data_IF_400896590051
#
_entry.id   IF_400896590051
#
_cell.length_a   1.000
_cell.length_b   1.000
_cell.length_c   1.000
_cell.angle_alpha   90.00
_cell.angle_beta   90.00
_cell.angle_gamma   90.00
#
_symmetry.space_group_name_H-M   'P 1'
#
loop_
_entity.id
_entity.type
_entity.pdbx_description
1 polymer ?
#
# COMPACT_ATOMS: atom_id res chain seq x y z
N UNK A 1 -0.54 15.97 19.35
CA UNK A 1 0.21 14.74 19.48
C UNK A 1 0.75 14.46 18.20
N UNK A 2 1.92 14.31 18.28
CA UNK A 2 3.00 14.37 17.08
C UNK A 2 2.77 12.78 16.52
N UNK A 3 2.10 12.93 15.37
CA UNK A 3 1.89 11.60 14.49
C UNK A 3 3.55 10.78 14.09
N UNK A 4 4.02 9.75 14.67
CA UNK A 4 5.63 9.56 14.14
C UNK A 4 5.00 9.27 13.16
N UNK A 5 5.69 9.68 11.71
CA UNK A 5 5.17 9.39 10.16
C UNK A 5 6.29 8.53 10.17
N UNK A 6 7.60 7.95 11.06
CA UNK A 6 8.20 7.24 10.86
C UNK A 6 7.88 5.52 11.45
N UNK A 7 8.00 4.61 11.23
CA UNK A 7 6.80 3.38 11.62
C UNK A 7 7.56 2.15 10.41
N UNK A 8 6.80 1.35 11.22
CA UNK A 8 7.32 0.07 10.64
C UNK A 8 5.41 -0.53 9.29
N UNK A 9 5.73 -0.43 8.28
CA UNK A 9 4.85 -1.46 7.52
C UNK A 9 5.57 -2.56 6.69
N UNK A 10 4.63 -3.67 6.19
CA UNK A 10 4.75 -4.77 5.80
C UNK A 10 4.41 -5.01 4.61
N UNK A 11 4.95 -4.64 3.46
CA UNK A 11 4.69 -5.08 2.23
C UNK A 11 4.70 -6.56 1.87
N UNK A 12 3.53 -6.54 1.22
CA UNK A 12 3.09 -8.05 0.65
C UNK A 12 3.17 -7.98 -0.87
N UNK A 13 3.92 -8.88 -1.29
CA UNK A 13 4.01 -9.37 -3.01
C UNK A 13 3.53 -10.62 -2.87
N UNK A 14 2.56 -10.47 -4.26
CA UNK A 14 2.06 -11.79 -5.11
C UNK A 14 3.49 -12.49 -5.72
N UNK A 15 3.98 -13.46 -5.16
CA UNK A 15 4.55 -14.46 -6.55
C UNK A 15 3.93 -15.58 -6.91
N UNK A 16 3.43 -15.28 -8.51
CA UNK A 16 3.01 -16.51 -9.19
C UNK A 16 4.01 -18.01 -9.28
N UNK A 17 3.53 -18.88 -8.79
CA UNK A 17 4.40 -20.09 -8.47
C UNK A 17 3.66 -20.80 -10.17
N UNK A 18 4.40 -21.15 -10.95
CA UNK A 18 3.57 -22.25 -12.01
C UNK A 18 3.51 -23.32 -11.36
N UNK A 19 2.11 -23.76 -11.96
CA UNK A 19 2.71 -25.35 -11.24
C UNK A 19 1.97 -25.80 -12.96
N UNK A 20 2.22 -27.43 -13.11
CA UNK A 20 2.17 -28.15 -13.92
C UNK A 20 0.76 -28.39 -14.42
N UNK A 21 -0.10 -27.52 -13.79
CA UNK A 21 -2.22 -27.74 -14.06
C UNK A 21 -2.11 -26.21 -13.59
N UNK A 22 -2.31 -25.92 -12.65
CA UNK A 22 -2.56 -24.42 -12.32
C UNK A 22 -1.06 -23.42 -11.79
N UNK A 23 -1.60 -22.20 -11.71
CA UNK A 23 -0.48 -21.45 -11.56
C UNK A 23 -1.10 -21.19 -9.96
N UNK A 24 -0.14 -20.87 -8.85
CA UNK A 24 -0.54 -20.62 -7.57
C UNK A 24 -0.14 -19.46 -7.16
N UNK A 25 -0.54 -18.43 -6.59
CA UNK A 25 -0.37 -17.38 -5.55
C UNK A 25 -0.07 -17.68 -4.78
N UNK A 26 1.53 -17.25 -4.32
CA UNK A 26 1.77 -17.38 -2.81
C UNK A 26 2.19 -15.74 -2.47
N UNK A 27 1.65 -15.44 -1.14
CA UNK A 27 2.05 -14.11 -0.73
C UNK A 27 3.47 -14.19 -0.09
N UNK A 28 4.16 -12.85 0.02
CA UNK A 28 5.36 -13.29 0.73
C UNK A 28 5.20 -11.48 1.35
N UNK A 29 6.43 -11.70 2.68
CA UNK A 29 6.12 -10.60 3.62
C UNK A 29 7.22 -10.46 3.64
N UNK A 30 7.17 -8.62 3.53
CA UNK A 30 8.94 -8.08 4.01
C UNK A 30 8.60 -6.54 5.47
N UNK A 31 8.77 -6.73 6.34
CA UNK A 31 8.38 -5.22 6.34
C UNK A 31 9.78 -5.10 6.70
N UNK A 32 9.67 -3.33 6.99
CA UNK A 32 9.89 -2.12 6.10
C UNK A 32 9.95 -1.09 7.07
N UNK A 33 10.86 -0.30 7.43
CA UNK A 33 10.93 1.30 7.98
C UNK A 33 10.56 2.26 6.70
N UNK A 34 9.30 3.20 6.83
CA UNK A 34 9.22 3.77 5.99
C UNK A 34 8.63 5.17 6.80
N UNK A 35 8.77 5.87 6.24
CA UNK A 35 7.77 7.65 6.29
C UNK A 35 6.49 8.12 5.53
N UNK A 36 5.38 7.10 6.45
CA UNK A 36 4.23 7.39 6.13
C UNK A 36 3.29 9.00 6.43
N UNK A 37 3.17 9.42 4.91
CA UNK A 37 2.36 10.39 5.34
C UNK A 37 1.12 10.55 4.63
N UNK A 38 -0.15 11.18 5.28
CA UNK A 38 -1.25 10.73 4.57
C UNK A 38 -1.36 11.86 3.40
N UNK A 39 -2.37 11.88 2.50
CA UNK A 39 -2.54 12.57 1.31
C UNK A 39 -3.81 13.18 1.51
N UNK A 40 -3.92 14.16 2.12
CA UNK A 40 -5.34 14.80 2.11
C UNK A 40 -5.60 16.25 1.06
N UNK A 41 -7.12 16.37 0.57
CA UNK A 41 -7.46 17.12 -0.69
C UNK A 41 -8.19 16.50 -1.59
N UNK A 42 -9.24 16.57 -2.18
CA UNK A 42 -9.41 16.12 -3.38
C UNK A 42 -8.90 16.16 -4.65
N UNK A 43 -8.81 17.10 -4.94
CA UNK A 43 -7.49 17.61 -6.23
C UNK A 43 -6.71 17.14 -6.06
N UNK A 44 -6.10 16.97 -4.69
CA UNK A 44 -4.54 16.32 -5.19
C UNK A 44 -4.95 14.79 -5.34
N UNK A 45 -5.80 14.33 -4.59
CA UNK A 45 -5.91 12.73 -5.00
C UNK A 45 -6.17 12.76 -6.13
N UNK A 46 -6.70 13.45 -6.73
CA UNK A 46 -7.66 13.74 -8.87
C UNK A 46 -6.19 14.04 -9.66
N UNK A 47 -5.22 14.65 -8.82
CA UNK A 47 -4.49 14.78 -9.38
C UNK A 47 -2.99 14.17 -9.58
N UNK A 48 -2.92 13.00 -8.67
CA UNK A 48 -2.23 11.64 -8.39
C UNK A 48 -1.95 10.52 -8.73
N UNK A 49 -3.74 10.40 -9.16
CA UNK A 49 -4.51 8.70 -8.62
C UNK A 49 -5.82 9.13 -9.85
N UNK A 50 -5.69 9.91 -10.53
CA UNK A 50 -7.16 10.26 -11.38
C UNK A 50 -8.11 9.62 -10.63
N UNK A 51 -8.14 9.83 -9.08
CA UNK A 51 -9.67 9.06 -8.77
C UNK A 51 -9.30 9.23 -7.33
N UNK A 52 -10.55 9.38 -6.31
CA UNK A 52 -10.55 9.99 -4.93
C UNK A 52 -10.89 8.74 -4.08
N UNK A 53 -10.14 8.83 -2.88
CA UNK A 53 -10.01 7.24 -2.21
C UNK A 53 -10.10 8.17 -0.11
N UNK A 54 -10.85 7.58 0.01
CA UNK A 54 -11.48 7.77 1.59
C UNK A 54 -10.28 8.56 2.20
N UNK A 55 -9.25 7.24 2.14
CA UNK A 55 -8.16 8.37 3.17
C UNK A 55 -7.13 7.46 2.37
N UNK A 56 -6.34 8.27 2.24
CA UNK A 56 -4.84 8.04 1.27
C UNK A 56 -3.64 8.73 1.77
N UNK A 57 -2.32 7.25 1.70
CA UNK A 57 -1.32 7.69 2.39
C UNK A 57 0.11 7.20 1.52
N UNK A 58 1.14 8.32 1.71
CA UNK A 58 2.45 7.55 0.93
C UNK A 58 3.44 7.17 1.75
N UNK A 59 4.01 5.47 1.73
CA UNK A 59 4.55 5.29 2.50
C UNK A 59 6.29 5.49 1.67
N UNK A 60 7.73 6.13 2.29
CA UNK A 60 8.35 6.30 1.95
C UNK A 60 9.06 5.25 2.10
N UNK A 61 9.92 4.37 1.27
CA UNK A 61 10.52 3.66 1.57
C UNK A 61 12.29 4.05 1.20
N UNK A 62 13.49 3.27 1.31
CA UNK A 62 14.56 3.49 1.30
C UNK A 62 14.72 1.87 0.40
N UNK A 63 15.24 2.21 -0.64
CA UNK A 63 15.62 1.34 -2.02
C UNK A 63 14.60 1.35 -2.51
N UNK A 64 14.57 0.14 -3.69
CA UNK A 64 13.76 -0.24 -4.68
C UNK A 64 12.82 -1.48 -3.89
N UNK A 65 11.33 -1.52 -3.88
CA UNK A 65 10.36 -2.15 -3.22
C UNK A 65 9.36 -2.36 -4.15
N UNK A 66 8.48 -3.97 -3.67
CA UNK A 66 7.30 -3.88 -4.80
C UNK A 66 6.62 -4.27 -3.95
N UNK A 67 4.91 -3.82 -3.94
CA UNK A 67 4.19 -4.65 -3.40
C UNK A 67 2.70 -4.76 -3.70
N UNK A 68 2.03 -5.31 -3.65
CA UNK A 68 0.67 -5.30 -4.03
C UNK A 68 -0.56 -4.70 -2.99
N UNK A 69 -0.07 -5.16 -1.37
CA UNK A 69 -0.56 -4.62 -0.49
C UNK A 69 0.12 -4.11 1.09
N UNK A 70 -0.02 -3.48 1.61
CA UNK A 70 0.41 -2.64 2.61
C UNK A 70 -0.26 -2.93 4.19
N UNK A 71 0.34 -3.36 5.33
CA UNK A 71 -0.25 -3.01 6.13
C UNK A 71 0.45 -2.76 7.45
N UNK A 72 0.01 -2.14 8.60
CA UNK A 72 0.78 -2.00 9.61
C UNK A 72 0.72 -3.40 10.62
N UNK A 73 2.46 -3.64 10.94
CA UNK A 73 2.68 -4.80 11.76
C UNK A 73 1.79 -4.81 13.18
N UNK A 74 1.09 -5.67 13.52
CA UNK A 74 0.84 -6.05 15.03
C UNK A 74 1.96 -6.59 15.95
N UNK A 75 2.07 -6.00 17.21
CA UNK A 75 2.78 -6.45 17.78
C UNK A 75 2.68 -7.95 18.22
N UNK A 76 3.55 -8.77 18.84
CA UNK A 76 2.96 -10.38 18.64
C UNK A 76 2.51 -11.39 17.66
N UNK A 77 2.04 -10.74 16.29
CA UNK A 77 1.34 -11.31 15.50
C UNK A 77 1.61 -11.66 14.04
N UNK A 78 2.78 -12.99 13.85
CA UNK A 78 3.11 -13.01 12.40
C UNK A 78 2.37 -12.59 11.47
N UNK A 79 3.44 -11.91 10.53
CA UNK A 79 2.45 -11.15 8.83
C UNK A 79 1.72 -11.89 8.32
N UNK A 80 2.19 -13.45 8.00
CA UNK A 80 1.41 -14.95 7.66
C UNK A 80 -0.23 -14.90 8.29
N UNK A 81 -0.45 -14.22 9.31
CA UNK A 81 -2.15 -14.53 10.36
C UNK A 81 -2.32 -13.42 10.40
N UNK A 82 -1.89 -12.22 9.77
CA UNK A 82 -2.76 -11.10 9.60
C UNK A 82 -4.25 -11.26 9.14
N UNK A 83 -5.32 -11.03 8.97
CA UNK A 83 -6.25 -10.87 8.38
C UNK A 83 -6.28 -10.02 7.17
N UNK A 84 -6.62 -10.44 5.92
CA UNK A 84 -6.55 -9.68 4.84
C UNK A 84 -7.32 -8.30 4.83
N UNK A 85 -8.29 -8.28 5.71
CA UNK A 85 -9.08 -6.98 5.93
C UNK A 85 -8.22 -5.70 6.48
N UNK A 86 -7.30 -6.09 7.12
CA UNK A 86 -6.66 -5.28 7.28
C UNK A 86 -5.47 -4.49 6.18
N UNK A 87 -5.27 -5.68 4.97
CA UNK A 87 -4.47 -5.25 3.92
C UNK A 87 -4.66 -3.98 3.16
N UNK A 88 -4.10 -2.84 3.42
CA UNK A 88 -4.46 -1.82 2.43
C UNK A 88 -3.93 -2.17 0.79
N UNK A 89 -4.63 -2.11 0.28
CA UNK A 89 -4.32 -1.94 -1.64
C UNK A 89 -3.86 -0.68 -2.09
N UNK A 90 -2.53 -1.43 -2.67
CA UNK A 90 -1.31 -0.27 -3.15
C UNK A 90 -2.11 -0.08 -4.57
N UNK A 91 -2.06 1.60 -4.59
CA UNK A 91 -2.85 1.87 -5.63
C UNK A 91 -1.53 2.52 -6.93
N UNK A 92 -0.47 2.73 -6.37
CA UNK A 92 0.74 3.19 -7.25
C UNK A 92 2.24 2.99 -6.55
N UNK A 93 3.02 2.59 -7.00
CA UNK A 93 4.24 2.71 -7.24
C UNK A 93 5.38 3.62 -8.14
N UNK A 94 5.55 4.49 -6.73
CA UNK A 94 6.87 5.13 -8.20
C UNK A 94 8.59 4.87 -7.40
N UNK A 95 9.25 4.25 -8.22
CA UNK A 95 10.87 4.04 -8.10
C UNK A 95 11.28 5.04 -8.52
N UNK A 96 12.31 5.69 -7.43
CA UNK A 96 13.58 6.62 -8.02
C UNK A 96 14.92 5.54 -7.28
N UNK A 97 16.04 6.73 -7.53
CA UNK A 97 17.04 6.26 -7.82
C UNK A 97 18.06 5.26 -6.05
N UNK A 98 17.45 5.98 -4.88
CA UNK A 98 17.37 5.13 -3.92
C UNK A 98 15.91 5.07 -2.45
N UNK A 99 14.59 5.67 -3.50
CA UNK A 99 14.07 5.14 -2.51
C UNK A 99 12.92 5.17 -2.99
N UNK A 100 11.39 4.03 -2.83
CA UNK A 100 10.38 4.15 -3.38
C UNK A 100 8.92 4.84 -2.67
N UNK A 101 8.57 4.96 -3.72
CA UNK A 101 7.30 6.12 -2.82
C UNK A 101 5.64 4.72 -3.48
N UNK A 102 5.50 4.42 -2.31
CA UNK A 102 4.38 3.41 -2.03
C UNK A 102 2.88 4.21 -1.87
N UNK A 103 2.19 4.17 -2.89
CA UNK A 103 0.83 4.89 -2.41
C UNK A 103 -0.33 3.71 -2.33
N UNK A 104 -1.19 4.15 -0.82
CA UNK A 104 -2.09 3.35 -0.97
C UNK A 104 -3.12 3.90 -0.06
N UNK A 105 -4.33 2.82 -0.04
CA UNK A 105 -5.32 3.59 -0.07
C UNK A 105 -6.35 2.37 1.26
N UNK A 106 -7.35 2.97 1.80
CA UNK A 106 -8.00 1.87 2.57
C UNK A 106 -9.37 1.69 1.70
N UNK A 107 -9.57 2.14 0.75
CA UNK A 107 -10.56 1.76 -0.40
C UNK A 107 -10.24 1.23 -1.70
N UNK A 108 -11.24 1.36 -2.38
CA UNK A 108 -10.80 0.75 -3.46
C UNK A 108 -11.05 1.86 -4.83
N UNK A 109 -11.26 3.34 -3.95
CA UNK A 109 -11.54 4.74 -4.84
C UNK A 109 -12.76 4.89 -5.22
N UNK A 110 -13.04 6.23 -5.61
CA UNK A 110 -14.34 6.44 -6.51
C UNK A 110 -13.93 7.54 -7.67
N UNK A 111 -14.45 7.07 -8.68
CA UNK A 111 -14.06 7.55 -10.11
C UNK A 111 -14.88 9.34 -9.78
N UNK A 112 -14.02 9.90 -10.17
CA UNK A 112 -14.45 11.62 -9.95
C UNK A 112 -15.59 11.91 -10.67
N UNK A 113 -16.09 11.48 -12.14
CA UNK A 113 -17.68 11.08 -12.43
C UNK A 113 -18.92 10.62 -11.91
N UNK A 114 -18.30 9.88 -10.80
CA UNK A 114 -19.45 9.30 -9.97
C UNK A 114 -19.94 10.28 -8.91
N UNK A 115 -19.16 11.47 -8.47
CA UNK A 115 -19.45 11.89 -7.35
C UNK A 115 -20.88 13.21 -7.31
N UNK A 116 -21.22 13.56 -8.65
CA UNK A 116 -21.81 14.59 -9.06
C UNK A 116 -23.22 13.76 -9.65
N UNK A 117 -23.76 12.85 -8.63
CA UNK A 117 -25.08 12.21 -8.74
C UNK A 117 -26.14 12.66 -7.49
#
# INVERSE_FOLDING_TARGET
MVVRRFRPVTLVTIKKVHGTLDDKEVPSFQTVMAHVTEVNGAQLQNNLFGKQYNMTWIARIRGNVDAKYIFYPHLGVESKCVNKHNYHPVIQIRKHANRTDVYFANDTGVNSNELEQ
#
